data_IF_187657137099
#
_entry.id   IF_187657137099
#
_cell.length_a   1.000
_cell.length_b   1.000
_cell.length_c   1.000
_cell.angle_alpha   90.00
_cell.angle_beta   90.00
_cell.angle_gamma   90.00
#
_symmetry.space_group_name_H-M   'P 1'
#
loop_
_entity.id
_entity.type
_entity.pdbx_description
1 polymer ?
#
# COMPACT_ATOMS: atom_id res chain seq x y z
N UNK A 1 -5.90 2.44 -26.84
CA UNK A 1 -5.17 3.39 -26.33
C UNK A 1 -3.74 3.11 -26.49
N UNK A 2 -2.93 4.23 -26.93
CA UNK A 2 -1.90 3.45 -26.93
C UNK A 2 -1.01 3.91 -25.04
N UNK A 3 -0.33 2.90 -25.11
CA UNK A 3 0.11 3.32 -23.84
C UNK A 3 1.72 3.80 -23.98
N UNK A 4 1.88 4.76 -23.00
CA UNK A 4 3.00 5.72 -23.37
C UNK A 4 4.14 5.60 -22.31
N UNK A 5 5.13 6.12 -22.10
CA UNK A 5 6.07 5.58 -21.37
C UNK A 5 5.74 6.91 -19.99
N UNK A 6 5.34 8.05 -20.68
CA UNK A 6 4.98 9.08 -19.58
C UNK A 6 3.53 8.52 -18.32
N UNK A 7 2.56 8.00 -19.23
CA UNK A 7 1.39 7.17 -18.55
C UNK A 7 1.66 6.10 -17.92
N UNK A 8 2.77 5.21 -17.90
CA UNK A 8 3.10 4.53 -17.27
C UNK A 8 3.94 5.24 -16.11
N UNK A 9 4.60 6.04 -16.15
CA UNK A 9 5.84 6.66 -15.05
C UNK A 9 4.69 7.34 -13.96
N UNK A 10 3.59 8.05 -14.67
CA UNK A 10 2.89 8.72 -13.74
C UNK A 10 1.98 7.66 -13.00
N UNK A 11 1.95 6.48 -13.95
CA UNK A 11 0.50 5.37 -12.89
C UNK A 11 1.69 5.23 -11.62
N UNK A 12 2.91 4.57 -12.02
CA UNK A 12 4.37 4.33 -11.29
C UNK A 12 4.23 4.57 -9.64
N UNK A 13 4.22 6.31 -9.69
CA UNK A 13 4.07 7.41 -9.00
C UNK A 13 3.28 7.09 -8.17
N UNK A 14 1.95 7.56 -8.95
CA UNK A 14 0.57 7.06 -8.55
C UNK A 14 0.11 6.19 -7.76
N UNK A 15 1.11 5.07 -7.66
CA UNK A 15 0.75 3.71 -6.74
C UNK A 15 2.19 3.83 -5.69
N UNK A 16 3.26 4.26 -6.00
CA UNK A 16 4.14 4.77 -4.90
C UNK A 16 3.36 5.96 -4.21
N UNK A 17 2.46 6.91 -4.01
CA UNK A 17 1.78 7.50 -3.17
C UNK A 17 1.14 6.89 -2.29
N UNK A 18 0.29 6.15 -3.30
CA UNK A 18 -0.71 5.12 -2.61
C UNK A 18 -0.09 4.48 -1.44
N UNK A 19 0.75 3.55 -1.36
CA UNK A 19 1.53 2.23 -0.62
C UNK A 19 2.14 3.24 -0.04
N UNK A 20 2.63 4.29 0.48
CA UNK A 20 2.74 5.19 1.35
C UNK A 20 2.10 5.43 2.04
N UNK A 21 0.60 5.99 1.46
CA UNK A 21 -0.69 6.59 2.36
C UNK A 21 -0.96 5.16 3.12
N UNK A 22 -1.55 4.03 2.69
CA UNK A 22 -1.50 3.05 3.43
C UNK A 22 -0.94 2.11 4.42
N UNK A 23 0.72 2.51 3.85
CA UNK A 23 1.56 2.06 5.14
C UNK A 23 1.71 3.07 6.49
N UNK A 24 1.37 4.20 6.00
CA UNK A 24 1.55 5.10 7.20
C UNK A 24 -0.05 5.08 7.84
N UNK A 25 -0.97 4.29 7.39
CA UNK A 25 -2.82 4.26 8.42
C UNK A 25 -2.73 2.56 8.91
N UNK A 26 -1.84 1.94 8.51
CA UNK A 26 -1.49 0.69 9.21
C UNK A 26 -0.33 1.18 10.52
N UNK A 27 0.37 1.95 10.13
CA UNK A 27 1.36 2.41 11.38
C UNK A 27 0.72 2.75 12.43
N UNK A 28 -0.46 3.78 11.97
CA UNK A 28 -1.31 4.15 13.27
C UNK A 28 -2.14 3.30 13.72
N UNK A 29 -2.39 2.39 12.78
CA UNK A 29 -3.30 1.25 13.36
C UNK A 29 -2.79 0.35 14.84
N UNK A 30 -1.31 0.15 14.19
CA UNK A 30 -0.22 -0.52 15.00
C UNK A 30 0.13 0.23 16.44
N UNK A 31 0.25 1.27 16.30
CA UNK A 31 0.27 2.02 17.15
C UNK A 31 -1.04 2.44 18.04
N UNK A 32 -2.34 2.51 17.62
CA UNK A 32 -2.87 2.60 18.62
C UNK A 32 -2.98 1.02 19.43
N UNK A 33 -3.10 0.31 18.46
CA UNK A 33 -2.91 -1.16 19.52
C UNK A 33 -1.53 -1.32 20.65
N UNK A 34 -0.78 -1.29 19.99
CA UNK A 34 0.47 -0.78 21.23
C UNK A 34 0.20 -0.02 22.20
N UNK A 35 -0.01 0.95 22.06
CA UNK A 35 -0.48 2.20 23.25
C UNK A 35 -1.72 1.35 24.46
N UNK A 36 -2.02 0.43 23.71
CA UNK A 36 -3.31 -0.21 24.43
C UNK A 36 -3.11 -1.65 25.07
N UNK A 37 -1.88 -2.43 24.70
CA UNK A 37 -1.81 -3.61 25.08
C UNK A 37 -1.10 -3.51 27.03
N UNK A 38 -2.08 -4.05 27.53
CA UNK A 38 -1.96 -4.21 28.81
C UNK A 38 -2.97 -3.19 29.57
N UNK A 39 -3.79 -2.39 28.79
CA UNK A 39 -4.93 -1.80 29.40
C UNK A 39 -6.38 -2.60 29.55
N UNK A 40 -5.98 -3.02 31.08
CA UNK A 40 -7.42 -3.80 31.14
C UNK A 40 -8.92 -3.17 30.42
N UNK A 41 -8.99 -1.67 30.90
CA UNK A 41 -10.63 -0.76 30.47
C UNK A 41 -10.13 -0.37 29.21
N UNK A 42 -9.25 -1.21 27.86
CA UNK A 42 -9.46 -1.27 26.68
C UNK A 42 -10.12 -1.65 26.06
N UNK A 43 -11.13 -1.30 25.57
CA UNK A 43 -11.92 -2.55 25.03
C UNK A 43 -11.08 -3.07 23.66
N UNK A 44 -11.06 -4.24 23.22
CA UNK A 44 -10.37 -4.94 22.30
C UNK A 44 -10.57 -4.49 21.01
N UNK A 45 -10.17 -3.72 20.17
CA UNK A 45 -10.52 -3.32 18.99
C UNK A 45 -10.07 -4.24 17.80
N UNK A 46 -10.98 -5.11 17.70
CA UNK A 46 -10.63 -5.62 16.76
C UNK A 46 -11.30 -5.38 14.96
N UNK A 47 -11.39 -4.11 14.84
CA UNK A 47 -12.06 -3.19 13.97
C UNK A 47 -10.60 -3.23 13.37
N UNK A 48 -9.23 -2.47 14.37
CA UNK A 48 -8.35 -2.61 14.09
C UNK A 48 -7.05 -3.14 13.16
N UNK A 49 -7.10 -4.47 14.17
CA UNK A 49 -6.55 -5.60 13.38
C UNK A 49 -6.81 -6.12 12.10
N UNK A 50 -8.33 -5.89 11.78
CA UNK A 50 -8.77 -6.13 10.46
C UNK A 50 -8.62 -4.98 9.28
N UNK A 51 -8.66 -4.02 9.91
CA UNK A 51 -8.24 -3.46 8.94
C UNK A 51 -6.67 -2.85 8.27
N UNK A 52 -6.17 -3.45 9.41
CA UNK A 52 -4.02 -3.51 9.75
C UNK A 52 -4.52 -5.05 8.16
N UNK A 53 -4.71 -5.72 8.66
CA UNK A 53 -4.94 -7.05 7.55
C UNK A 53 -5.65 -6.72 5.49
N UNK A 54 -6.85 -5.94 6.07
CA UNK A 54 -6.81 -5.17 4.13
C UNK A 54 -6.13 -4.73 3.74
N UNK A 55 -4.95 -3.53 4.42
CA UNK A 55 -4.25 -2.64 4.29
C UNK A 55 -3.58 -3.49 3.92
N UNK A 56 -2.26 -4.65 4.29
CA UNK A 56 -1.74 -5.39 3.67
C UNK A 56 -2.29 -5.62 2.26
N UNK A 57 -3.61 -6.29 2.06
CA UNK A 57 -3.91 -7.06 1.20
C UNK A 57 -4.03 -5.87 0.10
N UNK A 58 -4.12 -4.76 0.25
CA UNK A 58 -4.56 -3.13 -0.56
C UNK A 58 -2.89 -3.27 -0.82
N UNK A 59 -1.70 -2.98 -0.45
CA UNK A 59 -0.69 -2.87 -0.55
C UNK A 59 0.09 -3.76 -1.24
N UNK A 60 -0.48 -4.95 -0.67
CA UNK A 60 -0.04 -5.70 -2.20
C UNK A 60 -0.42 -6.15 -3.21
N UNK A 61 -1.47 -5.67 -3.29
CA UNK A 61 -2.12 -5.16 -4.92
C UNK A 61 -1.13 -4.23 -5.91
N UNK A 62 -1.06 -3.24 -4.89
CA UNK A 62 -0.64 -2.28 -5.40
C UNK A 62 1.12 -2.17 -6.14
N UNK A 63 1.63 -2.86 -4.71
CA UNK A 63 2.92 -3.37 -5.30
C UNK A 63 3.26 -4.16 -6.67
N UNK A 64 2.23 -5.40 -6.64
CA UNK A 64 1.76 -5.61 -7.77
C UNK A 64 1.97 -5.50 -9.14
N UNK A 65 1.49 -4.37 -9.15
CA UNK A 65 1.23 -3.42 -10.11
C UNK A 65 1.80 -2.58 -10.39
N UNK A 66 2.59 -2.21 -9.60
CA UNK A 66 3.67 -1.24 -9.67
C UNK A 66 4.71 -2.08 -10.09
N UNK A 67 5.48 -3.37 -10.16
CA UNK A 67 6.09 -3.88 -10.81
C UNK A 67 5.90 -4.65 -12.06
N UNK A 68 4.30 -4.98 -12.28
CA UNK A 68 3.93 -5.15 -13.80
C UNK A 68 4.01 -3.67 -14.45
N UNK A 69 4.07 -2.51 -14.29
CA UNK A 69 4.66 -0.98 -15.02
C UNK A 69 5.97 -0.98 -15.24
N UNK A 70 5.94 -1.38 -14.02
CA UNK A 70 8.03 -1.48 -14.54
C UNK A 70 8.57 -2.53 -15.38
N UNK A 71 8.11 -3.41 -15.56
CA UNK A 71 8.37 -4.58 -16.57
C UNK A 71 8.12 -4.02 -17.77
N UNK A 72 6.77 -3.53 -17.83
CA UNK A 72 6.25 -2.73 -19.46
C UNK A 72 7.29 -1.86 -19.74
N UNK A 73 7.38 -0.86 -18.77
CA UNK A 73 7.95 -0.14 -19.23
C UNK A 73 9.89 -0.37 -19.52
N UNK A 74 10.64 -1.25 -19.12
CA UNK A 74 11.41 -1.54 -19.13
C UNK A 74 11.72 -2.48 -20.45
N UNK A 75 10.85 -2.74 -20.70
CA UNK A 75 10.30 -3.82 -21.85
C UNK A 75 10.28 -2.70 -23.48
N UNK A 76 9.81 -1.48 -23.50
CA UNK A 76 9.71 -0.49 -23.98
C UNK A 76 11.13 0.62 -23.94
N UNK A 77 12.29 0.29 -23.70
CA UNK A 77 13.82 1.04 -23.42
C UNK A 77 14.68 -0.08 -23.90
N UNK A 78 13.97 -1.40 -23.98
CA UNK A 78 14.76 -2.09 -24.65
C UNK A 78 15.00 -2.65 -26.34
N UNK A 79 13.79 -2.04 -26.97
CA UNK A 79 13.22 -1.87 -28.44
C UNK A 79 13.92 -0.42 -28.74
#
# INVERSE_FOLDING_TARGET
MEITKEALNREIERLDGKIAQELEQMKHYAEWILERIGDPESAVNYGFSRSIANTETTVREYLARREAFRDILSSMEKK
#
